data_IF_629795098493
#
_entry.id   IF_629795098493
#
_cell.length_a   1.000
_cell.length_b   1.000
_cell.length_c   1.000
_cell.angle_alpha   90.00
_cell.angle_beta   90.00
_cell.angle_gamma   90.00
#
_symmetry.space_group_name_H-M   'P 1'
#
loop_
_entity.id
_entity.type
_entity.pdbx_description
1 polymer ?
#
# COMPACT_ATOMS: atom_id res chain seq x y z
N UNK A 1 70.28 37.13 81.11
CA UNK A 1 69.98 36.49 80.21
C UNK A 1 68.58 36.95 79.28
N UNK A 2 68.64 37.74 78.13
CA UNK A 2 67.61 38.06 77.54
C UNK A 2 66.79 37.47 76.65
N UNK A 3 65.57 37.09 77.13
CA UNK A 3 64.93 36.64 75.89
C UNK A 3 64.03 37.22 76.30
N UNK A 4 63.56 37.85 74.77
CA UNK A 4 62.29 38.63 74.13
C UNK A 4 60.96 38.11 73.89
N UNK A 5 59.95 38.17 74.49
CA UNK A 5 58.94 37.80 73.91
C UNK A 5 58.39 37.96 73.07
N UNK A 6 58.64 37.74 71.27
CA UNK A 6 57.86 38.56 70.24
C UNK A 6 56.33 37.96 69.74
N UNK A 7 55.70 38.59 70.74
CA UNK A 7 54.48 38.65 69.78
C UNK A 7 53.80 39.18 68.66
N UNK A 8 54.10 38.21 67.73
CA UNK A 8 53.96 38.49 66.31
C UNK A 8 52.50 38.48 66.00
N UNK A 9 52.09 40.06 65.84
CA UNK A 9 50.92 40.52 64.92
C UNK A 9 50.58 39.72 64.01
N UNK A 10 49.78 38.96 64.03
CA UNK A 10 49.41 38.46 62.07
C UNK A 10 48.52 40.19 61.57
N UNK A 11 48.98 40.18 60.73
CA UNK A 11 48.62 41.05 59.56
C UNK A 11 47.59 40.50 58.86
N UNK A 12 46.56 41.05 58.87
CA UNK A 12 45.61 40.87 58.17
C UNK A 12 45.91 41.60 56.50
N UNK A 13 46.53 40.73 55.94
CA UNK A 13 46.61 41.27 54.58
C UNK A 13 45.07 41.94 53.76
N UNK A 14 44.92 42.75 53.22
CA UNK A 14 43.60 43.06 52.84
C UNK A 14 43.47 42.86 51.10
N UNK A 15 42.84 41.50 51.10
CA UNK A 15 43.10 41.08 49.35
C UNK A 15 41.52 41.83 48.80
N UNK A 16 42.38 43.08 48.41
CA UNK A 16 41.37 44.15 47.59
C UNK A 16 41.24 43.36 46.22
N UNK A 17 41.72 42.55 45.49
CA UNK A 17 42.36 42.49 43.82
C UNK A 17 41.02 40.86 43.44
N UNK A 18 41.37 39.62 44.64
CA UNK A 18 41.22 38.33 44.25
C UNK A 18 39.58 38.52 44.87
N UNK A 19 39.20 39.17 45.63
CA UNK A 19 37.71 39.72 45.60
C UNK A 19 36.92 39.91 44.75
N UNK A 20 37.56 40.77 43.90
CA UNK A 20 36.83 41.13 42.64
C UNK A 20 36.85 40.24 41.18
N UNK A 21 38.32 39.50 41.28
CA UNK A 21 38.35 38.53 40.13
C UNK A 21 37.47 37.68 40.54
N UNK A 22 36.94 36.99 41.35
CA UNK A 22 36.38 35.88 41.91
C UNK A 22 34.37 36.49 41.96
N UNK A 23 34.41 37.31 41.92
CA UNK A 23 33.10 37.86 41.53
C UNK A 23 32.61 38.11 40.40
N UNK A 24 33.41 39.19 39.05
CA UNK A 24 33.41 39.01 38.07
C UNK A 24 33.39 37.65 37.13
N UNK A 25 34.18 36.19 37.63
CA UNK A 25 34.12 35.07 37.23
C UNK A 25 32.60 34.41 37.46
N UNK A 26 32.44 34.98 38.82
CA UNK A 26 30.87 34.13 39.06
C UNK A 26 29.72 35.10 38.24
N UNK A 27 30.03 36.35 38.31
CA UNK A 27 28.78 37.18 36.88
C UNK A 27 28.83 36.70 35.83
N UNK A 28 30.52 36.41 35.47
CA UNK A 28 30.48 36.11 34.02
C UNK A 28 29.75 34.46 34.02
N UNK A 29 30.13 33.84 35.13
CA UNK A 29 29.41 32.30 34.57
C UNK A 29 28.02 32.21 34.95
N UNK A 30 27.11 33.14 35.51
CA UNK A 30 26.11 32.85 36.11
C UNK A 30 25.39 33.56 34.33
N UNK A 31 25.87 34.46 33.71
CA UNK A 31 25.40 35.15 32.77
C UNK A 31 25.35 34.12 31.61
N UNK A 32 26.53 33.44 31.09
CA UNK A 32 27.04 32.43 30.71
C UNK A 32 25.42 31.17 30.73
N UNK A 33 25.41 30.48 31.79
CA UNK A 33 24.22 29.76 32.42
C UNK A 33 22.83 30.34 32.15
N UNK A 34 22.78 31.64 32.02
CA UNK A 34 21.10 32.37 32.00
C UNK A 34 21.15 32.33 30.53
N UNK A 35 22.43 32.72 29.81
CA UNK A 35 22.39 33.08 28.08
C UNK A 35 21.83 31.32 27.87
N UNK A 36 22.51 30.37 28.30
CA UNK A 36 22.19 28.57 27.81
C UNK A 36 20.76 28.50 28.01
N UNK A 37 20.37 28.83 29.53
CA UNK A 37 18.58 28.28 29.96
C UNK A 37 17.86 29.04 29.07
N UNK A 38 18.18 30.72 28.42
CA UNK A 38 16.82 31.52 27.47
C UNK A 38 17.63 30.59 26.21
N UNK A 39 18.45 30.18 25.51
CA UNK A 39 18.22 29.63 23.96
C UNK A 39 17.64 28.00 24.24
N UNK A 40 18.00 27.25 25.17
CA UNK A 40 17.24 26.32 25.44
C UNK A 40 15.74 26.16 25.35
N UNK A 41 15.69 27.30 26.59
CA UNK A 41 13.74 27.54 26.54
C UNK A 41 13.16 28.07 25.47
N UNK A 42 14.01 28.80 24.24
CA UNK A 42 13.42 29.35 23.14
C UNK A 42 13.44 28.00 22.01
N UNK A 43 14.33 27.22 21.84
CA UNK A 43 14.51 26.10 21.32
C UNK A 43 13.20 25.13 21.71
N UNK A 44 12.89 24.80 22.82
CA UNK A 44 11.92 23.92 23.07
C UNK A 44 10.32 24.30 23.00
N UNK A 45 10.53 25.85 23.04
CA UNK A 45 9.16 27.04 23.13
C UNK A 45 8.49 26.35 21.11
N UNK A 46 9.88 26.75 20.39
CA UNK A 46 9.76 26.14 19.02
C UNK A 46 9.80 24.70 18.70
N UNK A 47 10.14 24.24 19.28
CA UNK A 47 9.97 22.70 19.33
C UNK A 47 8.45 22.12 19.54
N UNK A 48 8.08 22.93 20.38
CA UNK A 48 6.53 22.79 21.33
C UNK A 48 5.28 22.89 20.20
N UNK A 49 5.66 24.03 19.24
CA UNK A 49 5.03 25.27 18.45
C UNK A 49 4.63 24.26 17.17
N UNK A 50 6.12 23.34 16.54
CA UNK A 50 6.25 22.73 15.85
C UNK A 50 5.10 21.66 15.84
N UNK A 51 5.74 20.86 16.92
CA UNK A 51 5.08 19.33 17.13
C UNK A 51 3.89 19.83 17.28
N UNK A 52 2.86 20.92 17.83
CA UNK A 52 1.59 21.05 18.33
C UNK A 52 0.50 21.37 16.58
N UNK A 53 1.77 22.22 15.61
CA UNK A 53 1.38 22.35 14.01
C UNK A 53 1.24 20.99 13.30
N UNK A 54 1.59 20.17 13.59
CA UNK A 54 2.61 19.27 12.57
C UNK A 54 0.76 17.75 13.09
N UNK A 55 0.59 17.90 14.89
CA UNK A 55 -0.91 17.52 15.04
C UNK A 55 -2.27 17.97 14.52
N UNK A 56 -1.95 19.49 14.62
CA UNK A 56 -3.16 19.85 13.62
C UNK A 56 -3.53 19.04 12.13
N UNK A 57 -2.07 19.42 11.51
CA UNK A 57 -2.22 19.20 10.15
C UNK A 57 -2.81 17.52 10.12
N UNK A 58 -2.08 16.49 11.09
CA UNK A 58 -2.58 15.18 11.38
C UNK A 58 -4.70 15.14 11.59
N UNK A 59 -4.98 16.15 12.52
CA UNK A 59 -6.00 16.24 12.37
C UNK A 59 -7.19 16.80 11.00
N UNK A 60 -6.48 17.38 11.01
CA UNK A 60 -7.10 17.87 9.21
C UNK A 60 -7.44 16.83 8.39
N UNK A 61 -6.01 16.14 8.06
CA UNK A 61 -5.85 15.11 6.99
C UNK A 61 -6.54 13.85 7.90
N UNK A 62 -7.29 13.52 9.22
CA UNK A 62 -8.29 12.47 9.57
C UNK A 62 -9.22 13.61 8.93
N UNK A 63 -9.71 14.88 8.91
CA UNK A 63 -11.22 15.53 8.79
C UNK A 63 -11.23 15.18 7.31
N UNK A 64 -10.54 14.85 6.58
CA UNK A 64 -10.38 14.85 5.05
C UNK A 64 -11.18 13.33 4.94
N UNK A 65 -10.57 11.99 5.69
CA UNK A 65 -10.79 11.12 5.57
C UNK A 65 -12.33 10.97 5.86
N UNK A 66 -12.93 11.56 7.43
CA UNK A 66 -14.62 11.62 7.53
C UNK A 66 -15.02 12.63 6.44
N UNK A 67 -14.65 13.28 5.97
CA UNK A 67 -15.42 14.34 5.23
C UNK A 67 -15.27 13.11 3.49
N UNK A 68 -14.36 12.09 3.19
CA UNK A 68 -14.47 11.57 1.96
C UNK A 68 -15.15 10.33 2.62
N UNK A 69 -15.60 9.66 3.95
CA UNK A 69 -16.92 9.16 4.30
C UNK A 69 -17.92 9.38 4.09
N UNK A 70 -18.20 10.61 3.84
CA UNK A 70 -19.43 11.38 3.83
C UNK A 70 -19.96 11.27 2.19
N UNK A 71 -18.73 12.00 1.32
CA UNK A 71 -18.80 11.73 -0.11
C UNK A 71 -19.63 10.54 -0.42
N UNK A 72 -18.60 9.13 0.20
CA UNK A 72 -18.71 7.72 -0.71
C UNK A 72 -20.24 7.60 -0.18
N UNK A 73 -20.45 7.78 1.49
CA UNK A 73 -22.07 7.68 1.59
C UNK A 73 -23.12 7.81 0.30
N UNK A 74 -23.03 9.31 -0.14
CA UNK A 74 -23.72 9.78 -0.65
C UNK A 74 -24.09 9.30 -1.97
N UNK A 75 -22.59 9.11 -2.72
CA UNK A 75 -22.57 8.46 -3.82
C UNK A 75 -22.98 7.22 -3.84
N UNK A 76 -23.17 6.24 -2.99
CA UNK A 76 -23.61 4.77 -2.80
C UNK A 76 -25.09 5.12 -2.81
N UNK A 77 -25.63 6.00 -1.87
CA UNK A 77 -27.04 6.49 -1.93
C UNK A 77 -27.93 6.91 -2.92
N UNK A 78 -27.14 7.44 -3.69
CA UNK A 78 -27.65 7.86 -4.73
C UNK A 78 -27.86 6.82 -6.06
N UNK A 79 -26.57 6.34 -6.17
CA UNK A 79 -26.59 4.94 -6.86
C UNK A 79 -26.04 4.13 -6.57
N UNK A 80 -26.66 2.77 -6.11
CA UNK A 80 -26.32 1.66 -5.54
C UNK A 80 -25.81 0.41 -5.96
N UNK A 81 -25.56 0.57 -7.41
CA UNK A 81 -25.52 -0.72 -8.08
C UNK A 81 -23.96 -0.84 -9.11
N UNK A 82 -23.43 0.83 -9.36
CA UNK A 82 -22.77 1.26 -10.04
C UNK A 82 -21.96 1.82 -9.54
N UNK A 83 -20.59 2.14 -9.91
CA UNK A 83 -19.12 2.45 -9.31
C UNK A 83 -18.74 3.41 -10.85
N UNK A 84 -19.02 4.51 -11.07
CA UNK A 84 -18.14 5.10 -12.32
C UNK A 84 -17.74 6.45 -12.13
N UNK A 85 -16.79 6.60 -13.12
CA UNK A 85 -15.84 8.00 -13.19
C UNK A 85 -16.67 9.37 -12.87
N UNK A 86 -18.31 9.67 -13.31
CA UNK A 86 -18.88 10.83 -13.04
C UNK A 86 -19.61 11.37 -11.49
N UNK A 87 -19.20 9.71 -10.51
CA UNK A 87 -19.85 10.21 -9.20
C UNK A 87 -19.21 11.42 -8.84
N UNK A 88 -19.30 11.49 -7.69
CA UNK A 88 -18.94 12.92 -7.05
C UNK A 88 -17.71 12.50 -6.06
N UNK A 89 -17.16 11.06 -6.21
CA UNK A 89 -16.23 11.13 -5.36
C UNK A 89 -14.94 10.79 -6.21
N UNK A 90 -15.29 10.63 -7.67
CA UNK A 90 -14.32 10.14 -8.66
C UNK A 90 -13.86 11.73 -9.40
N UNK A 91 -13.81 12.62 -8.46
CA UNK A 91 -12.97 13.83 -8.81
C UNK A 91 -11.81 14.29 -9.03
N UNK A 92 -11.07 14.81 -9.47
CA UNK A 92 -9.43 15.27 -9.34
C UNK A 92 -8.94 15.40 -8.06
N UNK A 93 -8.25 15.56 -7.69
CA UNK A 93 -7.47 15.73 -6.12
C UNK A 93 -8.44 17.57 -5.82
N UNK A 94 -8.69 17.25 -5.37
CA UNK A 94 -9.83 18.48 -4.39
C UNK A 94 -9.32 18.87 -3.28
N UNK A 95 -9.03 20.40 -2.93
CA UNK A 95 -8.48 21.08 -2.04
C UNK A 95 -9.61 22.19 -1.31
N UNK A 96 -9.53 21.92 0.36
CA UNK A 96 -10.57 23.00 0.37
C UNK A 96 -9.53 23.83 1.57
N UNK A 97 -10.25 25.36 1.56
CA UNK A 97 -9.48 26.06 2.79
C UNK A 97 -9.93 25.64 4.42
N UNK A 98 -9.16 25.52 4.92
CA UNK A 98 -9.45 25.31 6.31
C UNK A 98 -8.57 26.46 6.97
N UNK A 99 -8.49 26.55 8.61
CA UNK A 99 -8.12 27.49 9.67
C UNK A 99 -6.62 27.69 9.54
N UNK A 100 -6.19 28.75 8.97
CA UNK A 100 -4.53 28.81 8.73
C UNK A 100 -3.75 27.48 8.30
N UNK A 101 -4.70 26.92 6.66
CA UNK A 101 -4.22 25.64 6.18
C UNK A 101 -5.00 25.45 5.20
N UNK A 102 -4.65 24.13 4.42
CA UNK A 102 -5.51 23.51 3.35
C UNK A 102 -5.71 21.97 3.52
N UNK A 103 -6.61 21.27 3.12
CA UNK A 103 -6.77 19.89 2.99
C UNK A 103 -7.16 19.57 1.63
N UNK A 104 -6.34 18.81 0.97
CA UNK A 104 -6.86 18.35 0.01
C UNK A 104 -6.73 16.34 -0.17
N UNK A 105 -7.52 16.27 -0.96
CA UNK A 105 -7.56 14.50 -1.05
C UNK A 105 -8.20 14.04 -2.21
N UNK A 106 -7.77 12.87 -3.06
CA UNK A 106 -7.82 12.17 -3.60
C UNK A 106 -8.49 10.82 -3.83
N UNK A 107 -9.49 10.52 -4.39
CA UNK A 107 -10.05 9.20 -4.11
C UNK A 107 -10.08 8.17 -5.34
N UNK A 108 -9.70 6.98 -5.36
CA UNK A 108 -9.26 6.18 -6.32
C UNK A 108 -10.32 4.98 -5.79
N UNK A 109 -10.78 4.49 -6.96
CA UNK A 109 -11.03 2.88 -6.94
C UNK A 109 -10.44 1.92 -6.50
N UNK A 110 -10.03 0.87 -5.40
CA UNK A 110 -8.99 -0.04 -5.83
C UNK A 110 -9.85 -1.41 -6.61
N UNK A 111 -10.95 -1.66 -7.05
CA UNK A 111 -11.14 -2.39 -8.08
C UNK A 111 -10.81 -2.00 -9.48
N UNK A 112 -10.28 -0.79 -9.81
CA UNK A 112 -9.95 -0.45 -11.09
C UNK A 112 -8.09 -1.42 -11.11
N UNK A 113 -7.54 -1.87 -10.39
CA UNK A 113 -6.47 -2.31 -10.83
C UNK A 113 -6.22 -4.01 -10.06
N UNK A 114 -5.11 -4.61 -10.40
CA UNK A 114 -5.07 -5.91 -10.84
C UNK A 114 -4.62 -6.30 -8.71
N UNK A 115 -5.66 -6.58 -8.50
CA UNK A 115 -5.17 -7.46 -7.01
C UNK A 115 -4.22 -8.29 -6.72
N UNK A 116 -3.22 -8.00 -6.36
CA UNK A 116 -1.73 -8.73 -6.47
C UNK A 116 -2.26 -10.13 -5.38
N UNK A 117 -2.67 -9.76 -3.89
CA UNK A 117 -3.49 -11.09 -3.16
C UNK A 117 -4.32 -12.32 -3.99
N UNK A 118 -4.89 -11.15 -5.29
CA UNK A 118 -5.53 -12.85 -5.91
C UNK A 118 -4.39 -13.75 -6.65
N UNK A 119 -3.13 -13.84 -6.27
CA UNK A 119 -2.58 -14.78 -6.62
C UNK A 119 -2.06 -15.52 -5.82
N UNK A 120 -3.00 -15.41 -4.70
CA UNK A 120 -3.04 -16.97 -3.52
C UNK A 120 -3.67 -17.77 -3.84
N UNK A 121 -3.21 -18.90 -3.44
CA UNK A 121 -4.02 -20.63 -3.88
C UNK A 121 -5.58 -20.54 -3.92
N UNK A 122 -6.06 -19.71 -2.62
CA UNK A 122 -7.26 -19.80 -2.05
C UNK A 122 -8.14 -18.35 -2.36
N UNK A 123 -7.70 -17.68 -3.45
CA UNK A 123 -8.01 -17.01 -4.52
C UNK A 123 -9.76 -17.59 -4.86
N UNK A 124 -10.89 -16.69 -4.86
CA UNK A 124 -11.96 -17.69 -5.58
C UNK A 124 -12.52 -16.56 -6.59
N UNK A 125 -12.75 -16.77 -7.71
CA UNK A 125 -13.98 -16.43 -8.46
C UNK A 125 -15.43 -15.93 -8.66
N UNK A 126 -15.96 -15.26 -8.84
CA UNK A 126 -17.37 -14.83 -8.31
C UNK A 126 -17.76 -16.15 -8.23
N UNK A 127 -18.05 -17.17 -9.49
CA UNK A 127 -18.48 -18.30 -9.55
C UNK A 127 -18.37 -19.47 -8.38
N UNK A 128 -17.09 -19.40 -7.80
CA UNK A 128 -16.78 -20.55 -7.01
C UNK A 128 -17.16 -19.91 -5.20
N UNK A 129 -17.05 -18.45 -5.11
CA UNK A 129 -17.97 -18.24 -3.89
C UNK A 129 -19.23 -17.98 -3.55
N UNK A 130 -19.83 -18.56 -4.95
CA UNK A 130 -21.73 -18.72 -4.96
C UNK A 130 -21.67 -20.60 -4.19
N UNK A 131 -20.96 -21.30 -4.60
CA UNK A 131 -20.78 -22.88 -4.30
C UNK A 131 -20.84 -23.04 -2.87
N UNK A 132 -19.95 -22.17 -1.94
CA UNK A 132 -19.67 -22.81 -0.63
C UNK A 132 -20.16 -22.75 0.02
N UNK A 133 -21.64 -23.28 -0.07
CA UNK A 133 -23.22 -23.16 1.16
C UNK A 133 -22.85 -24.68 1.59
N UNK A 134 -22.03 -25.85 1.27
CA UNK A 134 -22.79 -26.74 1.86
C UNK A 134 -21.32 -27.62 1.81
N UNK A 135 -20.41 -28.15 2.70
CA UNK A 135 -19.76 -29.31 3.17
C UNK A 135 -19.34 -29.42 5.04
N UNK A 136 -19.72 -30.13 5.48
CA UNK A 136 -18.78 -30.65 6.39
C UNK A 136 -17.42 -31.31 6.57
N UNK A 137 -16.89 -30.71 7.04
CA UNK A 137 -15.85 -31.88 7.37
C UNK A 137 -16.32 -33.12 7.94
N UNK A 138 -15.28 -33.86 7.95
CA UNK A 138 -15.17 -35.01 8.89
C UNK A 138 -13.28 -34.99 9.02
N UNK A 139 -12.49 -34.86 10.01
CA UNK A 139 -11.52 -35.47 10.28
C UNK A 139 -11.30 -36.86 10.88
N UNK A 140 -10.31 -37.57 10.57
CA UNK A 140 -10.27 -38.76 11.22
C UNK A 140 -8.68 -39.71 11.01
N UNK A 141 -7.92 -39.56 11.82
CA UNK A 141 -6.63 -39.85 11.76
C UNK A 141 -6.58 -41.98 11.95
N UNK A 142 -5.92 -42.43 10.98
CA UNK A 142 -5.09 -43.64 11.30
C UNK A 142 -4.39 -44.02 11.03
N UNK A 143 -2.95 -44.37 10.92
CA UNK A 143 -2.05 -45.53 10.73
C UNK A 143 -1.57 -46.54 10.18
N UNK A 144 -0.82 -46.76 9.38
CA UNK A 144 -0.24 -48.10 8.73
C UNK A 144 0.52 -48.02 7.57
N UNK A 145 1.82 -48.79 8.06
CA UNK A 145 2.68 -48.79 6.69
C UNK A 145 2.66 -49.52 5.56
N UNK A 146 3.44 -49.38 4.73
CA UNK A 146 4.91 -50.08 4.03
C UNK A 146 5.38 -49.15 2.86
N UNK A 147 6.37 -49.33 2.65
CA UNK A 147 7.24 -48.76 1.32
C UNK A 147 7.54 -49.66 0.79
N UNK A 148 7.17 -48.98 -0.87
CA UNK A 148 7.33 -49.52 -1.98
C UNK A 148 8.41 -48.39 -2.63
N UNK A 149 9.10 -48.99 -3.59
CA UNK A 149 10.30 -48.05 -3.57
C UNK A 149 9.67 -46.73 -5.19
N UNK A 150 10.12 -45.64 -5.36
CA UNK A 150 9.16 -44.41 -6.48
C UNK A 150 9.59 -45.45 -7.75
N UNK A 151 8.41 -45.38 -8.77
CA UNK A 151 8.84 -45.52 -10.11
C UNK A 151 8.50 -43.95 -10.62
N UNK A 152 9.43 -43.77 -11.54
CA UNK A 152 9.95 -42.85 -12.28
C UNK A 152 8.99 -41.84 -12.77
N UNK A 153 8.63 -40.97 -11.96
CA UNK A 153 7.48 -39.79 -12.59
C UNK A 153 7.60 -39.70 -13.90
N UNK A 154 5.86 -39.71 -14.34
CA UNK A 154 5.80 -39.40 -15.97
C UNK A 154 5.34 -37.99 -15.96
N UNK A 155 5.83 -37.33 -16.70
CA UNK A 155 5.43 -35.88 -17.31
C UNK A 155 4.24 -35.24 -17.27
N UNK A 156 4.10 -34.23 -16.52
CA UNK A 156 2.85 -32.77 -17.26
C UNK A 156 2.13 -32.96 -15.91
N UNK A 157 1.96 -32.32 -14.89
CA UNK A 157 0.86 -31.46 -14.27
C UNK A 157 0.50 -30.08 -14.25
N UNK A 158 -0.04 -29.39 -15.10
CA UNK A 158 -0.24 -27.74 -15.11
C UNK A 158 -0.85 -28.17 -13.61
N UNK A 159 0.14 -27.07 -13.07
CA UNK A 159 -1.12 -26.50 -11.78
C UNK A 159 -1.72 -25.67 -12.06
N UNK A 160 -3.29 -25.79 -11.55
CA UNK A 160 -4.67 -25.33 -12.05
C UNK A 160 -4.40 -23.43 -11.61
N UNK A 161 -3.93 -22.84 -13.06
CA UNK A 161 -3.36 -21.60 -13.40
C UNK A 161 -4.54 -20.75 -13.12
N UNK A 162 -4.23 -19.60 -11.67
CA UNK A 162 -5.07 -18.73 -11.28
C UNK A 162 -5.18 -17.95 -12.00
N UNK A 163 -6.14 -17.23 -12.35
CA UNK A 163 -6.82 -16.04 -13.20
C UNK A 163 -5.96 -15.24 -13.20
N UNK A 164 -5.98 -14.46 -11.86
CA UNK A 164 -4.74 -13.32 -11.34
C UNK A 164 -3.30 -13.04 -11.96
N UNK A 165 -2.94 -14.47 -12.13
CA UNK A 165 -1.43 -15.04 -11.85
C UNK A 165 -1.20 -14.80 -13.73
N UNK A 166 -2.32 -15.06 -14.81
CA UNK A 166 -2.24 -15.09 -15.86
C UNK A 166 -2.37 -14.01 -16.60
N UNK A 167 -3.06 -12.93 -16.20
CA UNK A 167 -3.28 -11.85 -16.53
C UNK A 167 -2.08 -10.71 -15.68
N UNK A 168 -1.66 -11.22 -15.04
CA UNK A 168 -0.06 -10.75 -13.98
C UNK A 168 0.82 -10.89 -15.11
N UNK A 169 0.67 -11.88 -15.34
CA UNK A 169 2.17 -12.61 -16.68
C UNK A 169 2.19 -11.74 -17.79
N UNK A 170 0.70 -11.76 -18.44
CA UNK A 170 0.42 -11.10 -19.71
C UNK A 170 0.79 -9.47 -19.81
N UNK A 171 0.61 -8.91 -18.65
CA UNK A 171 0.74 -7.36 -18.19
C UNK A 171 2.19 -7.26 -18.02
N UNK A 172 3.14 -8.09 -17.78
CA UNK A 172 4.51 -7.83 -17.56
C UNK A 172 4.88 -8.29 -18.84
N UNK A 173 5.03 -8.63 -19.64
CA UNK A 173 4.95 -9.20 -21.28
C UNK A 173 4.28 -8.36 -21.85
N UNK A 174 3.06 -7.36 -21.50
CA UNK A 174 2.89 -6.33 -22.87
C UNK A 174 3.72 -4.96 -22.60
N UNK A 175 3.97 -4.51 -21.28
CA UNK A 175 4.59 -3.73 -20.56
C UNK A 175 6.32 -3.50 -21.49
N UNK A 176 6.48 -4.59 -22.07
CA UNK A 176 8.32 -4.79 -22.55
C UNK A 176 8.98 -4.17 -21.98
N UNK A 177 9.05 -4.61 -20.60
CA UNK A 177 10.52 -3.77 -19.98
C UNK A 177 11.69 -4.45 -20.47
N UNK A 178 12.67 -4.35 -20.66
CA UNK A 178 14.08 -3.99 -21.29
C UNK A 178 14.63 -5.50 -20.69
N UNK A 179 14.94 -6.57 -20.59
CA UNK A 179 15.17 -7.35 -20.34
C UNK A 179 14.39 -8.17 -19.75
N UNK A 180 12.89 -8.27 -19.88
CA UNK A 180 12.50 -9.11 -19.08
C UNK A 180 11.27 -9.51 -20.46
N UNK A 181 11.52 -10.78 -20.94
CA UNK A 181 10.52 -11.90 -21.58
C UNK A 181 9.61 -12.58 -20.94
N UNK A 182 9.12 -13.85 -21.75
CA UNK A 182 7.99 -14.01 -21.36
C UNK A 182 8.48 -15.57 -19.78
N UNK A 183 9.41 -15.70 -19.80
CA UNK A 183 10.25 -16.87 -18.96
C UNK A 183 10.48 -15.43 -17.93
N UNK A 184 11.20 -14.51 -17.79
CA UNK A 184 11.15 -13.65 -16.47
C UNK A 184 9.95 -12.94 -15.87
N UNK A 185 9.06 -12.94 -16.46
CA UNK A 185 6.91 -12.82 -16.25
C UNK A 185 6.99 -13.72 -15.27
N UNK A 186 6.61 -15.24 -16.03
CA UNK A 186 6.88 -16.49 -15.55
C UNK A 186 7.23 -16.73 -14.02
N UNK A 187 8.58 -15.98 -13.56
CA UNK A 187 8.77 -16.56 -12.77
C UNK A 187 9.09 -15.47 -11.71
N UNK A 188 8.50 -14.23 -12.12
CA UNK A 188 8.32 -13.40 -11.22
C UNK A 188 6.93 -13.66 -10.71
N UNK A 189 6.06 -13.98 -11.47
CA UNK A 189 4.47 -14.98 -11.11
C UNK A 189 4.72 -15.58 -9.95
N UNK A 190 5.52 -17.03 -10.60
CA UNK A 190 6.05 -18.06 -9.65
C UNK A 190 6.15 -16.92 -8.31
N UNK A 191 7.11 -16.67 -7.99
CA UNK A 191 8.04 -16.13 -6.78
C UNK A 191 6.78 -15.27 -6.10
N UNK A 192 6.04 -14.32 -6.98
CA UNK A 192 4.86 -13.98 -6.22
C UNK A 192 3.49 -15.09 -5.41
N UNK A 193 3.18 -16.27 -6.44
CA UNK A 193 2.76 -17.17 -5.82
C UNK A 193 3.06 -18.09 -4.78
N UNK A 194 4.69 -18.11 -4.55
CA UNK A 194 5.26 -18.75 -3.58
C UNK A 194 5.12 -17.57 -2.00
N UNK A 195 5.66 -16.76 -2.66
CA UNK A 195 5.46 -15.76 -1.67
C UNK A 195 4.18 -15.48 -0.60
N UNK A 196 2.97 -15.62 -1.36
CA UNK A 196 1.95 -15.98 -0.91
C UNK A 196 1.01 -16.88 -0.41
N UNK A 197 1.58 -18.01 -0.55
CA UNK A 197 0.65 -19.40 -0.20
C UNK A 197 1.44 -19.80 0.68
N UNK A 198 0.34 -20.47 1.46
CA UNK A 198 0.92 -20.95 3.12
C UNK A 198 1.52 -22.13 2.79
N UNK A 199 2.78 -22.70 2.50
CA UNK A 199 3.35 -23.70 2.38
C UNK A 199 5.15 -23.86 1.43
N UNK A 200 5.74 -24.57 1.89
CA UNK A 200 7.40 -24.01 1.25
C UNK A 200 7.25 -24.99 0.12
N UNK A 201 6.22 -25.46 -0.66
CA UNK A 201 6.83 -25.92 -1.50
C UNK A 201 6.87 -25.03 -3.26
N UNK A 202 8.49 -24.76 -3.84
CA UNK A 202 8.38 -23.69 -4.79
C UNK A 202 7.46 -24.20 -6.03
N UNK A 203 6.47 -23.02 -6.77
CA UNK A 203 6.45 -23.29 -7.29
C UNK A 203 6.94 -23.16 -8.88
N UNK A 204 6.70 -23.95 -10.13
CA UNK A 204 7.04 -23.84 -11.22
C UNK A 204 8.72 -23.49 -11.75
N UNK A 205 9.25 -22.71 -12.64
CA UNK A 205 10.55 -22.71 -12.53
C UNK A 205 10.94 -20.91 -12.44
N UNK A 206 12.02 -20.37 -11.44
CA UNK A 206 11.75 -19.64 -10.89
C UNK A 206 11.29 -19.06 -9.35
N UNK A 207 10.58 -19.74 -8.85
CA UNK A 207 9.68 -19.63 -7.74
C UNK A 207 10.88 -20.00 -6.32
N UNK A 208 10.28 -19.21 -5.56
CA UNK A 208 11.36 -18.94 -4.51
C UNK A 208 10.45 -18.77 -2.78
N UNK A 209 11.34 -20.00 -2.51
CA UNK A 209 10.73 -19.93 -1.10
C UNK A 209 12.12 -19.52 0.14
N UNK A 210 11.42 -20.00 1.70
CA UNK A 210 12.33 -20.00 2.65
C UNK A 210 13.49 -19.70 2.75
N UNK A 211 14.01 -20.70 1.62
CA UNK A 211 15.55 -21.43 1.38
C UNK A 211 16.13 -20.14 0.77
N UNK A 212 15.26 -19.69 -0.25
CA UNK A 212 15.96 -18.83 -1.00
C UNK A 212 16.33 -17.54 -0.73
N UNK A 213 15.14 -17.10 0.34
CA UNK A 213 15.23 -16.01 1.28
C UNK A 213 16.24 -15.92 2.25
N UNK A 214 16.39 -16.97 2.80
CA UNK A 214 17.40 -17.51 3.81
C UNK A 214 18.93 -17.05 3.66
N UNK A 215 19.10 -17.59 2.25
CA UNK A 215 20.90 -17.52 1.64
C UNK A 215 20.92 -16.25 1.63
N UNK A 216 20.46 -15.14 1.35
CA UNK A 216 20.57 -13.72 1.33
C UNK A 216 21.29 -12.89 1.92
N UNK A 217 22.63 -12.15 1.52
CA UNK A 217 23.21 -11.39 2.43
C UNK A 217 22.55 -11.01 3.80
N UNK A 218 21.29 -10.31 3.71
CA UNK A 218 20.24 -10.12 5.19
C UNK A 218 19.10 -10.67 4.56
N UNK A 219 19.21 -12.39 5.99
CA UNK A 219 18.13 -12.91 5.34
C UNK A 219 16.94 -12.88 5.90
N UNK A 220 15.85 -13.31 5.80
CA UNK A 220 14.54 -13.39 6.23
C UNK A 220 14.15 -14.36 5.38
N UNK A 221 12.66 -14.36 6.02
CA UNK A 221 11.72 -15.56 5.42
C UNK A 221 10.91 -15.01 4.07
N UNK A 222 10.25 -16.37 3.77
CA UNK A 222 8.61 -16.14 2.91
C UNK A 222 7.66 -14.60 3.72
N UNK A 223 6.63 -14.29 3.22
CA UNK A 223 5.61 -13.61 4.19
C UNK A 223 4.57 -15.05 4.61
N UNK A 224 4.53 -16.06 3.34
CA UNK A 224 3.28 -17.07 3.63
C UNK A 224 1.44 -16.25 3.73
N UNK A 225 2.26 -15.33 3.52
CA UNK A 225 0.46 -14.69 3.82
C UNK A 225 0.15 -13.64 2.71
N UNK A 226 -0.88 -13.06 2.49
CA UNK A 226 -1.37 -11.47 1.98
C UNK A 226 0.03 -10.56 1.61
N UNK A 227 -0.10 -9.62 0.85
CA UNK A 227 0.75 -8.25 1.14
C UNK A 227 -0.14 -7.55 1.78
N UNK A 228 0.56 -7.00 2.26
CA UNK A 228 0.25 -5.44 2.52
C UNK A 228 0.28 -3.73 2.48
N UNK A 229 1.16 -4.15 1.11
CA UNK A 229 1.27 -2.77 0.35
C UNK A 229 2.34 -3.87 -0.83
N UNK A 230 1.97 -2.82 -2.16
CA UNK A 230 2.85 -3.42 -3.43
C UNK A 230 4.61 -2.94 -3.40
N UNK A 231 4.53 -2.48 -2.23
CA UNK A 231 6.04 -2.19 -2.29
C UNK A 231 6.65 -3.08 -1.48
N UNK A 232 6.12 -4.31 -1.00
CA UNK A 232 6.37 -5.37 -0.50
C UNK A 232 6.94 -6.32 -1.79
N UNK A 233 6.79 -6.48 -2.88
CA UNK A 233 7.40 -6.70 -4.04
C UNK A 233 8.99 -6.38 -4.51
N UNK A 234 9.25 -5.71 -3.52
CA UNK A 234 10.85 -5.33 -3.50
C UNK A 234 12.08 -6.37 -2.70
N UNK A 235 10.64 -7.35 -1.81
CA UNK A 235 11.59 -8.41 -1.29
C UNK A 235 11.09 -9.82 -2.16
N UNK A 236 10.42 -9.67 -2.99
CA UNK A 236 10.46 -10.95 -3.86
C UNK A 236 11.37 -10.95 -4.91
N UNK A 237 11.50 -12.19 -5.12
CA UNK A 237 12.82 -12.69 -6.16
C UNK A 237 12.40 -12.31 -7.22
N UNK A 238 13.17 -11.62 -8.46
CA UNK A 238 13.50 -11.28 -9.62
C UNK A 238 12.36 -9.81 -9.70
N UNK A 239 11.64 -9.20 -8.96
CA UNK A 239 11.29 -7.72 -8.99
C UNK A 239 12.14 -6.63 -8.48
N UNK A 240 12.61 -6.46 -9.67
CA UNK A 240 13.41 -4.89 -9.86
C UNK A 240 12.80 -3.65 -9.30
N UNK A 241 13.46 -2.52 -9.01
CA UNK A 241 12.87 -1.48 -8.80
C UNK A 241 12.17 -0.76 -10.19
N UNK A 242 12.90 -0.88 -11.02
CA UNK A 242 12.00 -0.39 -12.89
C UNK A 242 10.94 -1.07 -12.73
N UNK A 243 11.11 -2.75 -12.75
CA UNK A 243 9.79 -3.32 -13.16
C UNK A 243 8.43 -2.97 -11.91
N UNK A 244 8.88 -2.94 -10.54
CA UNK A 244 8.01 -2.20 -9.54
C UNK A 244 7.42 -0.59 -9.89
N UNK A 245 7.90 -0.11 -10.65
CA UNK A 245 7.04 1.48 -11.18
C UNK A 245 6.65 1.39 -12.16
N UNK A 246 7.19 0.42 -13.37
CA UNK A 246 6.41 -0.18 -14.57
C UNK A 246 4.86 -0.83 -14.12
N UNK A 247 4.55 -1.96 -13.31
CA UNK A 247 3.42 -2.46 -12.66
C UNK A 247 2.43 -1.19 -11.55
N UNK A 248 3.28 -0.28 -10.85
CA UNK A 248 2.52 0.45 -9.82
C UNK A 248 1.03 0.91 -10.76
N UNK A 249 0.85 1.35 -11.90
CA UNK A 249 -0.55 2.04 -12.11
C UNK A 249 -1.11 0.82 -12.02
N UNK A 250 -0.49 -0.01 -12.75
CA UNK A 250 -2.14 -1.02 -12.90
C UNK A 250 -1.91 -2.35 -11.55
N UNK A 251 -1.46 -1.97 -10.92
CA UNK A 251 -1.54 -3.30 -9.75
C UNK A 251 -2.03 -2.16 -8.32
N UNK A 252 -2.29 -3.43 -7.61
CA UNK A 252 -3.01 -2.86 -6.17
C UNK A 252 -2.50 -3.74 -5.16
N UNK A 253 -3.40 -3.61 -3.40
CA UNK A 253 -2.66 -4.76 -3.11
C UNK A 253 -4.32 -4.61 -2.24
N UNK A 254 -5.16 -5.69 -1.83
CA UNK A 254 -6.36 -5.22 -0.95
C UNK A 254 -6.30 -6.02 0.08
N UNK A 255 -6.12 -5.34 1.40
CA UNK A 255 -5.51 -6.36 2.48
C UNK A 255 -6.29 -7.44 2.77
N UNK A 256 -6.06 -8.55 2.95
CA UNK A 256 -6.53 -9.81 3.22
C UNK A 256 -8.03 -10.20 2.41
N UNK A 257 -7.83 -9.84 0.82
CA UNK A 257 -8.34 -9.95 0.37
C UNK A 257 -7.82 -10.41 -0.70
N UNK A 258 -8.55 -11.89 -1.76
CA UNK A 258 -7.86 -12.68 -2.85
C UNK A 258 -8.82 -12.61 -3.57
N UNK A 259 -9.87 -11.77 -3.98
CA UNK A 259 -10.89 -11.32 -4.78
C UNK A 259 -9.97 -11.31 -5.99
N UNK A 260 -10.44 -11.85 -7.45
CA UNK A 260 -10.30 -11.33 -8.47
C UNK A 260 -11.13 -10.52 -9.72
N UNK A 261 -11.38 -9.40 -8.83
CA UNK A 261 -12.52 -8.67 -9.38
C UNK A 261 -12.41 -6.98 -9.69
N UNK A 262 -12.49 -6.83 -11.34
CA UNK A 262 -11.93 -5.59 -11.68
C UNK A 262 -13.18 -4.65 -12.35
N UNK A 263 -13.74 -3.79 -11.94
CA UNK A 263 -14.35 -2.83 -11.93
C UNK A 263 -13.65 -2.32 -13.52
N UNK A 264 -15.13 -2.47 -14.55
CA UNK A 264 -14.33 -1.84 -15.82
C UNK A 264 -15.36 -0.65 -16.10
N UNK A 265 -15.96 0.00 -15.30
CA UNK A 265 -16.20 1.66 -15.31
C UNK A 265 -15.02 2.62 -15.15
N UNK A 266 -14.21 2.05 -14.01
CA UNK A 266 -13.04 2.91 -13.41
C UNK A 266 -11.46 2.51 -13.92
N UNK A 267 -11.67 1.67 -14.85
CA UNK A 267 -10.47 1.46 -15.77
C UNK A 267 -9.29 2.37 -16.10
N UNK A 268 -8.47 2.92 -16.04
CA UNK A 268 -8.07 3.87 -16.91
C UNK A 268 -7.64 3.85 -18.58
N UNK A 269 -8.32 4.78 -18.49
CA UNK A 269 -8.58 4.70 -20.42
C UNK A 269 -7.19 5.36 -21.07
N UNK A 270 -6.06 5.79 -20.24
CA UNK A 270 -5.01 6.16 -20.36
C UNK A 270 -3.87 5.59 -20.84
N UNK A 271 -3.61 3.79 -19.61
CA UNK A 271 -3.27 2.97 -19.31
C UNK A 271 -4.23 1.95 -19.65
N UNK A 272 -3.90 1.26 -21.25
CA UNK A 272 -4.78 0.16 -21.67
C UNK A 272 -4.45 -1.33 -20.98
N UNK A 273 -3.35 -1.21 -20.76
CA UNK A 273 -2.03 -2.60 -20.80
C UNK A 273 -2.71 -3.58 -20.03
N UNK A 274 -3.55 -2.97 -18.41
CA UNK A 274 -4.42 -4.12 -17.86
C UNK A 274 -5.50 -4.82 -18.64
N UNK A 275 -6.43 -3.86 -19.45
CA UNK A 275 -7.23 -4.25 -20.43
C UNK A 275 -6.41 -5.23 -21.12
N UNK A 276 -5.81 -4.90 -21.72
CA UNK A 276 -5.43 -5.43 -22.66
C UNK A 276 -4.84 -7.13 -22.32
N UNK A 277 -4.20 -7.24 -21.06
CA UNK A 277 -4.11 -8.28 -20.18
C UNK A 277 -5.11 -9.11 -19.69
N UNK A 278 -6.18 -8.71 -19.49
CA UNK A 278 -7.16 -8.82 -19.09
C UNK A 278 -8.30 -9.68 -19.92
N UNK A 279 -8.21 -9.66 -21.19
CA UNK A 279 -8.61 -9.85 -22.21
C UNK A 279 -8.34 -10.90 -22.71
N UNK A 280 -6.87 -10.88 -22.90
CA UNK A 280 -5.99 -11.50 -23.84
C UNK A 280 -5.91 -10.84 -25.29
N UNK A 281 -5.94 -9.63 -25.43
CA UNK A 281 -6.25 -8.96 -26.52
C UNK A 281 -5.31 -8.30 -27.20
N UNK A 282 -5.62 -7.57 -28.23
CA UNK A 282 -4.39 -6.04 -28.61
C UNK A 282 -4.59 -4.77 -28.29
N UNK A 283 -3.25 -4.16 -28.03
CA UNK A 283 -3.48 -3.04 -27.04
C UNK A 283 -4.56 -2.07 -28.01
N UNK A 284 -4.64 -2.18 -29.29
CA UNK A 284 -5.40 -1.20 -30.35
C UNK A 284 -6.67 -1.88 -29.79
N UNK A 285 -7.49 -3.37 -29.57
CA UNK A 285 -8.74 -3.03 -29.10
C UNK A 285 -8.73 -2.91 -28.11
N UNK A 286 -8.08 -3.50 -26.42
CA UNK A 286 -7.80 -2.64 -25.51
C UNK A 286 -8.25 -1.32 -25.40
N UNK A 287 -7.59 -0.23 -26.34
CA UNK A 287 -7.66 1.11 -25.78
C UNK A 287 -9.36 1.42 -26.70
N UNK A 288 -9.58 0.82 -27.83
CA UNK A 288 -11.04 1.14 -28.30
C UNK A 288 -11.93 0.77 -27.43
N UNK A 289 -11.99 -0.16 -26.61
CA UNK A 289 -12.93 -0.22 -25.90
C UNK A 289 -13.12 0.30 -24.53
N UNK A 290 -11.62 0.97 -24.38
CA UNK A 290 -11.76 1.96 -22.92
C UNK A 290 -12.64 2.95 -23.39
N UNK A 291 -11.90 3.90 -24.97
CA UNK A 291 -12.56 4.87 -25.55
C UNK A 291 -13.86 5.05 -25.50
N UNK A 292 -14.78 3.67 -26.20
CA UNK A 292 -16.13 3.26 -26.17
C UNK A 292 -16.83 3.68 -24.96
N UNK A 293 -16.12 3.33 -23.64
CA UNK A 293 -16.84 3.59 -22.35
C UNK A 293 -17.52 5.27 -22.22
N UNK A 294 -18.34 5.55 -22.16
CA UNK A 294 -19.43 6.77 -21.40
C UNK A 294 -18.83 7.42 -20.72
N UNK A 295 -18.81 8.37 -20.48
CA UNK A 295 -18.68 8.84 -18.83
C UNK A 295 -19.55 8.26 -17.91
N UNK A 296 -20.51 7.96 -18.14
CA UNK A 296 -21.71 7.37 -17.19
C UNK A 296 -21.05 5.84 -16.73
N UNK A 297 -20.19 5.26 -17.78
CA UNK A 297 -20.06 4.05 -17.97
C UNK A 297 -21.23 2.83 -18.21
N UNK A 298 -21.22 1.29 -17.56
CA UNK A 298 -22.45 0.74 -17.86
C UNK A 298 -22.92 0.22 -16.86
N UNK A 299 -24.39 0.33 -17.10
CA UNK A 299 -25.17 -0.09 -15.94
C UNK A 299 -25.23 -1.57 -15.34
N UNK A 300 -24.84 -2.33 -16.68
CA UNK A 300 -24.70 -3.39 -16.10
C UNK A 300 -23.68 -4.65 -17.41
N UNK A 301 -22.85 -5.38 -16.67
CA UNK A 301 -22.05 -6.34 -17.65
C UNK A 301 -22.83 -6.75 -19.20
N UNK A 302 -23.55 -6.98 -19.23
CA UNK A 302 -24.30 -7.43 -20.17
C UNK A 302 -23.94 -6.06 -21.46
N UNK A 303 -24.24 -4.99 -20.82
CA UNK A 303 -24.28 -3.80 -22.13
C UNK A 303 -22.76 -3.59 -22.77
N UNK A 304 -21.68 -4.16 -21.75
CA UNK A 304 -19.80 -4.16 -22.06
C UNK A 304 -20.22 -5.13 -22.94
N UNK A 305 -20.61 -6.59 -22.69
CA UNK A 305 -20.23 -7.85 -23.56
C UNK A 305 -21.40 -7.25 -24.96
N UNK A 306 -21.70 -6.48 -24.96
CA UNK A 306 -23.00 -6.47 -26.50
C UNK A 306 -22.29 -5.24 -27.23
N UNK A 307 -20.82 -4.66 -26.60
CA UNK A 307 -19.70 -3.63 -27.49
C UNK A 307 -19.40 -4.41 -28.99
N UNK A 308 -19.45 -3.99 -29.56
CA UNK A 308 -19.11 -4.45 -31.22
C UNK A 308 -17.98 -5.11 -31.04
N UNK A 309 -17.08 -4.13 -30.26
CA UNK A 309 -15.45 -4.16 -29.83
C UNK A 309 -14.82 -5.61 -28.67
N UNK A 310 -15.65 -5.30 -28.16
CA UNK A 310 -16.07 -6.47 -27.12
C UNK A 310 -16.36 -8.18 -28.16
N UNK A 311 -17.71 -8.11 -28.75
CA UNK A 311 -17.58 -8.95 -29.61
C UNK A 311 -17.10 -9.59 -30.22
N UNK A 312 -16.22 -8.71 -30.99
CA UNK A 312 -14.72 -9.50 -31.78
C UNK A 312 -13.70 -9.87 -30.92
N UNK A 313 -13.63 -10.01 -29.99
CA UNK A 313 -12.58 -10.93 -28.85
C UNK A 313 -13.30 -12.18 -28.40
N UNK A 314 -12.63 -13.50 -28.48
CA UNK A 314 -12.61 -14.55 -28.16
C UNK A 314 -12.66 -14.27 -26.44
N UNK A 315 -14.01 -14.09 -25.78
CA UNK A 315 -13.55 -13.93 -24.23
C UNK A 315 -13.81 -15.66 -23.96
N UNK A 316 -13.08 -15.99 -22.89
CA UNK A 316 -13.50 -17.08 -21.81
C UNK A 316 -13.97 -17.03 -20.78
N UNK A 317 -14.90 -18.30 -20.23
CA UNK A 317 -16.10 -18.09 -19.37
C UNK A 317 -15.03 -17.50 -17.65
N UNK A 318 -14.03 -17.69 -17.76
CA UNK A 318 -13.14 -17.27 -16.91
C UNK A 318 -12.79 -15.46 -16.65
N UNK A 319 -12.54 -15.05 -17.60
CA UNK A 319 -12.21 -13.72 -18.38
C UNK A 319 -13.39 -13.10 -17.73
N UNK A 320 -14.69 -13.85 -18.09
CA UNK A 320 -15.90 -12.94 -17.64
C UNK A 320 -16.22 -12.73 -16.45
N UNK A 321 -15.98 -13.54 -15.89
CA UNK A 321 -16.05 -13.73 -14.90
C UNK A 321 -14.97 -12.85 -13.17
N UNK A 322 -14.36 -12.22 -13.71
CA UNK A 322 -13.39 -11.02 -13.59
C UNK A 322 -13.95 -9.92 -13.69
N UNK A 323 -14.61 -9.66 -14.36
CA UNK A 323 -15.77 -8.23 -14.66
C UNK A 323 -17.03 -7.79 -13.73
N UNK A 324 -16.38 -6.35 -13.09
CA UNK A 324 -17.53 -6.22 -12.45
C UNK A 324 -18.37 -4.78 -12.63
N UNK A 325 -19.44 -3.69 -12.39
CA UNK A 325 -19.69 -2.72 -12.45
C UNK A 325 -19.38 -1.88 -11.07
N UNK A 326 -19.77 -2.49 -10.32
CA UNK A 326 -19.54 -1.47 -8.64
C UNK A 326 -18.55 -2.42 -7.91
N UNK A 327 -17.97 -1.51 -6.97
CA UNK A 327 -16.62 -1.59 -5.92
C UNK A 327 -17.15 -1.41 -4.74
N UNK A 328 -16.08 -1.81 -3.70
CA UNK A 328 -16.38 -1.98 -2.56
C UNK A 328 -14.87 -1.00 -1.80
N UNK A 329 -14.03 -1.64 -2.53
CA UNK A 329 -12.51 -1.00 -1.73
C UNK A 329 -12.30 0.90 -2.77
N UNK A 330 -12.03 1.80 -1.66
CA UNK A 330 -11.47 2.80 -2.13
C UNK A 330 -10.45 3.02 -1.80
N UNK A 331 -9.22 3.90 -2.02
CA UNK A 331 -8.16 4.66 -1.35
C UNK A 331 -8.25 5.96 -1.88
N UNK A 332 -8.17 6.92 -0.61
CA UNK A 332 -7.76 8.42 0.09
C UNK A 332 -6.57 8.61 -0.06
N UNK A 333 -5.76 9.21 -0.81
CA UNK A 333 -4.70 9.93 -0.46
C UNK A 333 -4.80 11.62 0.03
N UNK A 334 -4.66 11.69 1.09
CA UNK A 334 -5.03 12.92 2.04
C UNK A 334 -3.70 13.76 1.87
N UNK A 335 -3.54 14.93 2.20
CA UNK A 335 -2.58 15.93 2.38
C UNK A 335 -2.70 17.24 3.33
N UNK A 336 -2.57 17.58 4.28
CA UNK A 336 -2.87 18.47 4.83
C UNK A 336 -2.08 19.31 5.24
N UNK A 337 -2.20 20.93 5.45
CA UNK A 337 -1.05 21.86 5.41
C UNK A 337 -2.09 22.98 6.77
N UNK A 338 -1.00 23.19 7.70
CA UNK A 338 -0.93 24.05 8.50
C UNK A 338 0.11 25.01 8.86
N UNK A 339 -0.06 26.13 8.73
CA UNK A 339 1.55 26.88 8.70
C UNK A 339 2.42 26.39 8.06
N UNK A 340 3.57 26.21 8.79
CA UNK A 340 4.88 24.99 7.67
C UNK A 340 5.09 24.25 7.80
N UNK A 341 3.81 23.45 8.90
CA UNK A 341 3.45 21.52 8.61
C UNK A 341 2.63 21.21 7.90
N UNK A 342 3.12 20.28 7.15
CA UNK A 342 2.35 19.34 6.09
C UNK A 342 2.80 17.78 6.75
N UNK A 343 1.55 17.29 6.31
CA UNK A 343 1.11 16.06 6.39
C UNK A 343 0.67 15.03 5.53
N UNK A 344 0.93 13.93 5.55
CA UNK A 344 0.09 13.31 4.24
C UNK A 344 0.14 11.78 4.41
N UNK A 345 -1.40 11.33 3.92
CA UNK A 345 -1.48 9.69 4.49
C UNK A 345 -2.27 8.82 3.42
N UNK A 346 -2.36 7.65 3.03
CA UNK A 346 -2.66 7.19 2.15
C UNK A 346 -4.03 5.94 3.24
N UNK A 347 -5.33 6.21 3.08
CA UNK A 347 -6.02 5.50 3.81
C UNK A 347 -7.26 4.09 2.79
N UNK A 348 -7.24 3.14 2.84
CA UNK A 348 -7.64 2.28 2.15
C UNK A 348 -9.49 1.86 3.03
N UNK A 349 -10.57 2.26 2.31
CA UNK A 349 -11.60 2.12 2.84
C UNK A 349 -12.53 0.92 1.85
N UNK A 350 -13.55 0.04 3.23
CA UNK A 350 -14.38 -0.76 2.39
C UNK A 350 -15.98 0.03 2.26
N UNK A 351 -16.64 -0.07 1.84
CA UNK A 351 -18.20 -0.13 1.75
C UNK A 351 -18.69 -1.62 1.94
N UNK A 352 -19.11 -1.52 3.43
CA UNK A 352 -19.90 -2.87 3.79
C UNK A 352 -21.58 -2.87 2.81
N UNK A 353 -22.03 -4.06 3.21
CA UNK A 353 -23.35 -4.60 2.29
C UNK A 353 -24.42 -3.38 3.45
N UNK A 354 -24.35 -2.86 4.25
CA UNK A 354 -25.55 -1.56 4.96
C UNK A 354 -24.21 -0.32 4.22
N UNK A 355 -23.63 0.15 3.27
CA UNK A 355 -23.60 1.09 3.15
C UNK A 355 -22.86 2.20 4.02
N UNK A 356 -22.17 1.43 4.86
CA UNK A 356 -21.65 2.10 6.04
C UNK A 356 -19.76 1.67 5.69
N UNK A 357 -18.85 2.89 5.41
CA UNK A 357 -17.20 3.00 5.53
C UNK A 357 -16.83 2.55 6.26
N UNK A 358 -15.78 1.49 6.43
CA UNK A 358 -14.80 0.96 7.43
C UNK A 358 -13.70 1.44 6.83
N UNK A 359 -12.70 2.26 7.53
CA UNK A 359 -11.03 1.89 7.14
C UNK A 359 -10.26 0.77 7.17
N UNK A 360 -10.09 0.27 6.41
CA UNK A 360 -8.77 -0.76 6.49
C UNK A 360 -7.67 -0.65 7.58
N UNK A 361 -6.45 -0.06 6.50
CA UNK A 361 -5.65 0.71 6.85
C UNK A 361 -5.36 2.19 6.70
N UNK A 362 -4.11 2.38 7.26
CA UNK A 362 -3.22 4.23 7.11
C UNK A 362 -2.34 3.94 7.27
N UNK A 363 -1.76 4.76 6.05
CA UNK A 363 -0.39 4.72 5.94
C UNK A 363 0.07 6.01 5.94
N UNK A 364 1.15 6.59 7.04
CA UNK A 364 1.54 7.52 6.75
C UNK A 364 2.46 7.83 6.17
N UNK A 365 2.57 9.26 5.38
CA UNK A 365 3.90 9.54 4.76
C UNK A 365 3.47 9.85 3.09
N UNK A 366 4.30 10.43 2.04
CA UNK A 366 4.06 10.25 1.31
C UNK A 366 4.34 9.19 0.43
N UNK A 367 3.68 8.64 -0.50
CA UNK A 367 3.56 7.35 -0.96
C UNK A 367 3.68 7.42 -2.73
#
# INVERSE_FOLDING_TARGET
>A
MTIKSSLSSLAITRQRGVALITVMLIVALCSIIAAQMTTRLQTQMQRSTNISYNQQAYWYALGAEAFTKRVLIKAFKDEPKVTHLEQIWAQETTTYPVDFGEISGEITDLQSCLNLNALHPKAKTKDESAHSGSDKSPGTSKTGGKADPPKPASKSGSAKQLPAATVLEGLIVNLNIEGIGNFEAEAMVNALTDWLDDNDMITGSGGAEDNDYASREFPYLAANSYLGSVNELRLIEHFTPAVILALKPYVCVLPQNSQHLININTLDAENPELLQALLDSSLEDAQEILNARDSSGYENLEDFYKLPEVSKINITKWQQAQFVVDSEYFKLKASARFNNSYFAMSSIMKVNGSKQIQVISRTIGRN
#
